data_IF_909332666558
#
_entry.id   IF_909332666558
#
_cell.length_a   1.000
_cell.length_b   1.000
_cell.length_c   1.000
_cell.angle_alpha   90.00
_cell.angle_beta   90.00
_cell.angle_gamma   90.00
#
_symmetry.space_group_name_H-M   'P 1'
#
loop_
_entity.id
_entity.type
_entity.pdbx_description
1 polymer ?
#
# COMPACT_ATOMS: atom_id res chain seq x y z
N UNK A 1 -12.75 -33.33 -43.78
CA UNK A 1 -12.83 -33.52 -41.99
C UNK A 1 -11.83 -33.28 -41.05
N UNK A 2 -10.43 -33.57 -41.37
CA UNK A 2 -9.70 -33.81 -40.31
C UNK A 2 -9.15 -31.99 -40.32
N UNK A 3 -8.94 -30.74 -40.77
CA UNK A 3 -8.81 -29.68 -40.46
C UNK A 3 -9.90 -29.14 -39.64
N UNK A 4 -11.40 -29.47 -40.19
CA UNK A 4 -12.60 -29.04 -39.23
C UNK A 4 -12.37 -29.66 -37.70
N UNK A 5 -11.82 -30.60 -37.57
CA UNK A 5 -11.66 -31.53 -35.85
C UNK A 5 -10.22 -30.72 -35.09
N UNK A 6 -9.21 -30.13 -36.57
CA UNK A 6 -7.76 -29.93 -35.81
C UNK A 6 -8.45 -28.43 -35.34
N UNK A 7 -8.97 -27.77 -35.60
CA UNK A 7 -9.50 -26.20 -35.68
C UNK A 7 -10.84 -26.27 -34.49
N UNK A 8 -11.31 -27.16 -33.89
CA UNK A 8 -12.07 -27.22 -33.21
C UNK A 8 -10.79 -27.67 -31.51
N UNK A 9 -9.83 -28.57 -31.96
CA UNK A 9 -9.06 -28.76 -30.88
C UNK A 9 -8.38 -27.66 -30.33
N UNK A 10 -7.67 -26.44 -31.65
CA UNK A 10 -6.61 -25.28 -31.55
C UNK A 10 -7.73 -24.53 -30.47
N UNK A 11 -9.30 -24.45 -31.36
CA UNK A 11 -10.35 -23.53 -30.30
C UNK A 11 -10.29 -23.74 -28.89
N UNK A 12 -10.44 -25.37 -28.82
CA UNK A 12 -10.40 -25.18 -27.17
C UNK A 12 -9.42 -25.36 -26.31
N UNK A 13 -7.87 -25.36 -27.08
CA UNK A 13 -6.82 -24.89 -26.25
C UNK A 13 -6.76 -23.93 -25.96
N UNK A 14 -7.26 -22.44 -26.77
CA UNK A 14 -7.20 -21.18 -26.97
C UNK A 14 -8.21 -20.49 -25.30
N UNK A 15 -9.35 -21.74 -24.77
CA UNK A 15 -9.63 -21.10 -23.98
C UNK A 15 -9.82 -21.85 -22.46
N UNK A 16 -8.37 -22.72 -22.62
CA UNK A 16 -8.13 -23.23 -21.67
C UNK A 16 -7.03 -22.63 -20.86
N UNK A 17 -6.12 -21.67 -21.44
CA UNK A 17 -5.42 -20.98 -20.67
C UNK A 17 -6.56 -19.80 -19.32
N UNK A 18 -6.11 -21.12 -17.98
CA UNK A 18 -7.04 -20.68 -17.36
C UNK A 18 -6.55 -18.93 -16.68
N UNK A 19 -7.70 -18.25 -16.13
CA UNK A 19 -7.92 -17.47 -15.78
C UNK A 19 -6.69 -17.45 -14.41
N UNK A 20 -5.52 -16.95 -14.14
CA UNK A 20 -4.63 -16.80 -13.06
C UNK A 20 -5.58 -15.86 -12.14
N UNK A 21 -6.57 -15.95 -12.17
CA UNK A 21 -7.44 -15.10 -10.58
C UNK A 21 -6.43 -15.45 -9.40
N UNK A 22 -5.71 -14.46 -8.91
CA UNK A 22 -4.81 -14.29 -7.52
C UNK A 22 -6.26 -13.85 -6.64
N UNK A 23 -7.16 -15.11 -6.51
CA UNK A 23 -8.12 -15.62 -5.80
C UNK A 23 -7.35 -15.20 -4.26
N UNK A 24 -7.71 -13.78 -3.83
CA UNK A 24 -7.46 -13.97 -1.97
C UNK A 24 -9.04 -15.13 -1.67
N UNK A 25 -8.11 -15.81 -1.35
CA UNK A 25 -8.17 -17.13 0.01
C UNK A 25 -8.81 -16.73 1.38
N UNK A 26 -8.32 -16.26 1.64
CA UNK A 26 -9.16 -14.87 3.30
C UNK A 26 -8.65 -14.03 3.03
N UNK A 27 -9.54 -13.25 4.25
CA UNK A 27 -9.09 -11.85 4.12
C UNK A 27 -9.67 -11.18 5.82
N UNK A 28 -8.79 -10.77 6.16
CA UNK A 28 -9.42 -10.25 7.74
C UNK A 28 -9.32 -8.67 7.62
N UNK A 29 -10.53 -7.68 7.33
CA UNK A 29 -10.15 -6.07 7.51
C UNK A 29 -10.53 -5.88 9.14
N UNK A 30 -9.31 -4.86 9.75
CA UNK A 30 -9.57 -4.72 11.33
C UNK A 30 -9.44 -3.22 11.01
N UNK A 31 -10.38 -2.26 11.73
CA UNK A 31 -10.80 -0.92 12.03
C UNK A 31 -10.72 -0.38 13.39
N UNK A 32 -9.48 0.37 13.41
CA UNK A 32 -9.42 1.07 15.01
C UNK A 32 -9.63 2.75 14.71
N UNK A 33 -10.23 3.68 15.47
CA UNK A 33 -10.35 4.72 15.45
C UNK A 33 -8.43 5.06 16.33
N UNK A 34 -8.34 6.21 15.64
CA UNK A 34 -6.83 6.74 16.16
C UNK A 34 -7.19 8.70 16.79
N UNK A 35 -8.33 8.81 16.23
CA UNK A 35 -8.46 10.35 16.73
C UNK A 35 -9.68 10.71 15.74
N UNK A 36 -10.57 11.56 15.87
CA UNK A 36 -11.93 11.87 15.19
C UNK A 36 -11.29 12.32 13.75
N UNK A 37 -11.77 12.04 12.84
CA UNK A 37 -11.72 11.82 11.20
C UNK A 37 -10.74 10.83 10.61
N UNK A 38 -9.45 10.23 11.49
CA UNK A 38 -8.52 9.61 11.50
C UNK A 38 -8.93 7.81 11.92
N UNK A 39 -8.63 6.38 11.00
CA UNK A 39 -8.37 5.31 11.49
C UNK A 39 -7.44 4.72 11.09
N UNK A 40 -6.53 3.95 11.74
CA UNK A 40 -5.89 2.51 11.31
C UNK A 40 -7.03 1.77 10.65
N UNK A 41 -6.25 1.21 9.53
CA UNK A 41 -7.24 0.20 9.15
C UNK A 41 -5.70 -1.31 9.02
N UNK A 42 -6.40 -2.27 8.97
CA UNK A 42 -5.50 -3.60 8.85
C UNK A 42 -5.98 -4.57 8.10
N UNK A 43 -5.58 -4.50 7.07
CA UNK A 43 -6.14 -5.55 5.78
C UNK A 43 -4.90 -6.49 6.03
N UNK A 44 -5.03 -8.14 6.24
CA UNK A 44 -4.31 -8.98 6.09
C UNK A 44 -5.01 -9.96 5.00
N UNK A 45 -4.18 -10.65 4.40
CA UNK A 45 -4.62 -11.24 2.97
C UNK A 45 -3.82 -12.25 2.83
N UNK A 46 -5.00 -13.46 2.59
CA UNK A 46 -3.84 -14.92 1.82
C UNK A 46 -4.53 -15.03 1.14
N UNK A 47 -3.03 -15.06 -0.11
CA UNK A 47 -3.34 -15.17 -1.65
C UNK A 47 -2.76 -16.43 -2.32
N UNK A 48 -2.94 -16.50 -3.19
CA UNK A 48 -1.95 -17.91 -3.55
C UNK A 48 -0.16 -17.88 -3.51
N UNK A 49 -0.11 -16.94 -3.12
CA UNK A 49 1.71 -16.56 -3.32
C UNK A 49 1.95 -16.44 -1.71
N UNK A 50 0.84 -16.47 -0.79
CA UNK A 50 1.00 -16.38 0.75
C UNK A 50 0.21 -15.52 1.93
N UNK A 51 0.85 -15.01 2.37
CA UNK A 51 0.21 -14.29 3.50
C UNK A 51 0.73 -12.67 2.81
N UNK A 52 -0.05 -11.84 3.15
CA UNK A 52 0.44 -10.22 2.78
C UNK A 52 -0.60 -9.61 3.71
N UNK A 53 0.12 -8.41 4.60
CA UNK A 53 -0.61 -7.40 5.20
C UNK A 53 -0.30 -5.99 4.46
N UNK A 54 -1.08 -5.01 4.74
CA UNK A 54 -1.17 -4.06 4.44
C UNK A 54 -1.64 -3.09 5.64
N UNK A 55 -1.20 -1.87 6.24
CA UNK A 55 -1.35 -0.88 6.99
C UNK A 55 -2.08 0.36 6.59
N UNK A 56 -3.05 1.12 7.28
CA UNK A 56 -3.38 2.03 5.97
C UNK A 56 -3.82 3.41 6.92
N UNK A 57 -3.89 4.29 6.82
CA UNK A 57 -4.21 5.41 7.46
C UNK A 57 -5.69 6.08 6.84
N UNK A 58 -6.90 5.95 7.04
CA UNK A 58 -7.86 6.72 6.71
C UNK A 58 -7.83 7.89 7.26
N UNK A 59 -7.99 9.26 6.47
CA UNK A 59 -8.27 10.71 7.23
C UNK A 59 -9.11 11.06 6.37
N UNK A 60 -9.84 11.48 6.94
CA UNK A 60 -10.88 12.53 6.03
C UNK A 60 -11.04 13.93 6.15
N UNK A 61 -10.47 14.40 5.17
CA UNK A 61 -10.04 15.76 5.11
C UNK A 61 -10.95 16.77 5.21
N UNK A 62 -12.40 16.87 5.60
CA UNK A 62 -13.45 17.13 6.02
C UNK A 62 -13.94 17.78 7.38
N UNK A 63 -13.39 16.55 8.00
CA UNK A 63 -12.89 16.77 9.35
C UNK A 63 -12.52 18.25 9.76
N UNK A 64 -13.09 19.13 10.80
CA UNK A 64 -12.26 20.27 11.18
C UNK A 64 -11.21 19.94 11.93
N UNK A 65 -9.66 20.72 11.77
CA UNK A 65 -8.77 20.94 12.56
C UNK A 65 -7.97 19.49 12.16
N UNK A 66 -8.36 19.00 11.10
CA UNK A 66 -7.45 17.43 11.14
C UNK A 66 -6.68 18.29 9.12
N UNK A 67 -5.36 18.13 9.49
CA UNK A 67 -4.50 18.37 8.22
C UNK A 67 -3.38 17.56 8.05
N UNK A 68 -3.02 17.64 6.85
CA UNK A 68 -1.79 16.85 6.03
C UNK A 68 -0.66 17.84 5.58
N UNK A 69 0.53 17.33 5.93
CA UNK A 69 1.73 18.22 5.61
C UNK A 69 3.15 17.11 5.74
N UNK A 70 3.59 17.45 5.04
CA UNK A 70 5.03 16.54 4.42
C UNK A 70 6.07 17.31 5.84
N UNK A 71 6.63 16.51 6.57
CA UNK A 71 7.09 16.40 7.46
C UNK A 71 8.74 16.27 6.76
N UNK A 72 9.44 17.47 7.40
CA UNK A 72 11.23 17.52 7.21
C UNK A 72 11.93 17.83 8.19
N UNK A 73 13.07 17.25 8.35
CA UNK A 73 14.26 17.55 9.75
C UNK A 73 14.25 18.91 9.86
N UNK A 74 14.52 19.65 10.69
CA UNK A 74 14.10 20.66 10.85
C UNK A 74 15.62 21.47 10.59
N UNK A 75 16.88 20.75 10.21
CA UNK A 75 18.46 20.88 9.95
C UNK A 75 18.18 20.61 8.37
N UNK A 76 17.20 20.39 7.70
CA UNK A 76 17.17 20.63 6.20
C UNK A 76 16.73 19.12 5.96
N UNK A 77 16.60 18.99 4.04
CA UNK A 77 16.03 17.66 3.34
C UNK A 77 16.99 16.87 3.25
N UNK A 78 18.23 17.42 3.85
CA UNK A 78 19.42 15.98 3.30
C UNK A 78 19.65 15.13 4.68
N UNK A 79 18.79 15.50 6.15
CA UNK A 79 19.12 14.78 7.18
C UNK A 79 17.60 13.78 7.30
N UNK A 80 18.00 12.81 7.41
CA UNK A 80 17.53 11.46 7.25
C UNK A 80 16.62 11.49 8.69
N UNK A 81 15.76 10.88 9.12
CA UNK A 81 15.35 10.23 10.25
C UNK A 81 14.29 9.10 10.17
N UNK A 82 13.73 8.34 11.11
CA UNK A 82 12.68 7.60 11.04
C UNK A 82 11.41 8.22 11.04
N UNK A 83 10.03 7.66 10.11
CA UNK A 83 8.80 7.75 10.28
C UNK A 83 8.14 8.27 11.99
N UNK A 84 8.79 7.37 12.84
CA UNK A 84 8.12 7.74 14.39
C UNK A 84 8.48 8.66 15.04
N UNK A 85 9.94 9.10 14.79
CA UNK A 85 10.76 10.09 15.04
C UNK A 85 9.97 11.31 14.59
N UNK A 86 9.90 11.30 13.01
CA UNK A 86 9.26 12.45 12.65
C UNK A 86 7.90 12.85 13.28
N UNK A 87 7.27 11.22 13.39
CA UNK A 87 5.63 11.66 14.22
C UNK A 87 6.01 12.79 16.04
N UNK A 88 6.35 11.87 16.25
CA UNK A 88 6.68 12.73 17.60
C UNK A 88 7.33 13.92 17.27
N UNK A 89 8.11 14.39 16.25
CA UNK A 89 8.52 16.31 16.46
C UNK A 89 7.77 16.89 16.03
N UNK A 90 6.63 16.39 15.05
CA UNK A 90 5.30 17.09 14.82
C UNK A 90 4.01 17.22 15.30
N UNK A 91 4.24 16.51 16.60
CA UNK A 91 2.75 15.83 17.22
C UNK A 91 1.52 15.21 16.54
N UNK A 92 2.42 14.77 15.40
CA UNK A 92 1.28 14.11 14.32
C UNK A 92 0.64 12.78 15.07
N UNK A 93 -0.48 12.89 14.83
CA UNK A 93 -1.66 11.55 14.83
C UNK A 93 -1.01 9.99 14.39
N UNK A 94 -0.83 10.35 13.26
CA UNK A 94 -0.01 9.17 12.09
C UNK A 94 0.75 10.16 11.51
N UNK A 95 1.47 9.06 10.95
CA UNK A 95 2.83 9.83 9.93
C UNK A 95 3.57 8.05 9.30
N UNK A 96 3.58 8.54 7.89
CA UNK A 96 3.76 7.40 6.91
C UNK A 96 5.62 8.05 5.72
N UNK A 97 6.48 6.86 5.02
CA UNK A 97 7.27 7.66 4.57
C UNK A 97 6.93 8.26 3.21
N UNK A 98 7.42 8.92 3.23
CA UNK A 98 7.11 10.45 1.74
C UNK A 98 7.74 9.89 0.61
N UNK A 99 8.63 10.59 0.29
CA UNK A 99 9.34 10.31 -1.11
C UNK A 99 10.82 9.32 -1.34
N UNK A 100 11.02 9.36 -2.32
CA UNK A 100 12.48 8.35 -2.43
C UNK A 100 13.55 9.77 -2.04
N UNK A 101 14.95 9.33 -1.66
CA UNK A 101 15.64 9.57 -0.53
C UNK A 101 17.05 9.57 -0.89
N UNK A 102 18.27 10.47 -1.38
CA UNK A 102 19.28 10.37 -1.20
C UNK A 102 20.02 9.66 0.26
N UNK A 103 20.33 8.68 0.80
CA UNK A 103 20.91 8.16 1.78
C UNK A 103 22.66 8.50 2.38
N UNK A 104 22.91 8.64 1.03
CA UNK A 104 24.72 8.55 1.18
C UNK A 104 24.83 10.09 1.48
N UNK A 105 25.26 10.32 2.18
CA UNK A 105 25.97 12.13 2.77
C UNK A 105 27.04 12.82 1.35
N UNK A 106 26.68 13.79 0.93
CA UNK A 106 26.99 14.27 -0.14
C UNK A 106 26.42 14.19 -1.76
N UNK A 107 25.65 13.23 -1.81
CA UNK A 107 24.48 12.91 -3.14
C UNK A 107 23.71 14.55 -2.75
N UNK A 108 23.90 15.76 -3.61
CA UNK A 108 22.62 16.63 -4.42
C UNK A 108 21.95 15.55 -4.30
N UNK A 109 20.52 16.20 -4.36
CA UNK A 109 18.75 15.21 -4.22
C UNK A 109 19.08 15.21 -6.23
#
# INVERSE_FOLDING_TARGET
MKAKRLALLVLIFIFSSSILANATVYQEITKVPLAEGVNYVTIKNFESYGWDKVYIIEADMTTPNLAFDVAVDPRGIGYLNTVEKYAQMHDAVAAVNGDFFSWYKGSQG
#
